data_IF_682686284832
#
_entry.id   IF_682686284832
#
_cell.length_a   1.000
_cell.length_b   1.000
_cell.length_c   1.000
_cell.angle_alpha   90.00
_cell.angle_beta   90.00
_cell.angle_gamma   90.00
#
_symmetry.space_group_name_H-M   'P 1'
#
loop_
_entity.id
_entity.type
_entity.pdbx_description
1 polymer ?
#
# COMPACT_ATOMS: atom_id res chain seq x y z
N UNK A 1 15.98 -2.36 -7.41
CA UNK A 1 14.84 -3.44 -6.56
C UNK A 1 13.84 -2.73 -5.69
N UNK A 2 12.52 -2.68 -6.57
CA UNK A 2 11.84 -1.30 -5.95
C UNK A 2 11.20 -2.05 -5.01
N UNK A 3 11.18 -3.41 -4.66
CA UNK A 3 10.51 -3.95 -2.73
C UNK A 3 11.73 -3.64 -1.79
N UNK A 4 12.87 -3.59 -1.95
CA UNK A 4 13.44 -3.21 -1.12
C UNK A 4 13.22 -1.39 -0.71
N UNK A 5 13.42 -0.75 -1.73
CA UNK A 5 13.29 0.98 -1.83
C UNK A 5 12.13 1.08 -1.07
N UNK A 6 11.08 0.59 -1.79
CA UNK A 6 9.73 0.95 -1.30
C UNK A 6 9.39 0.25 0.33
N UNK A 7 10.13 -0.77 0.95
CA UNK A 7 10.04 -0.78 2.03
C UNK A 7 10.70 0.28 3.47
N UNK A 8 12.18 0.78 2.57
CA UNK A 8 12.70 1.59 3.38
C UNK A 8 12.27 2.70 3.26
N UNK A 9 11.39 3.24 2.56
CA UNK A 9 10.48 4.67 2.66
C UNK A 9 9.23 4.36 3.60
N UNK A 10 8.48 3.14 3.91
CA UNK A 10 7.63 3.08 4.80
C UNK A 10 8.02 2.69 6.20
N UNK A 11 9.18 2.26 6.20
CA UNK A 11 9.86 2.13 7.54
C UNK A 11 10.23 3.41 7.86
N UNK A 12 10.65 4.01 7.22
CA UNK A 12 11.26 5.91 7.59
C UNK A 12 10.15 6.64 8.13
N UNK A 13 9.10 6.41 6.67
CA UNK A 13 7.53 7.08 6.89
C UNK A 13 7.25 6.91 8.73
N UNK A 14 7.03 5.56 9.15
CA UNK A 14 6.72 5.37 9.83
C UNK A 14 7.17 5.07 11.43
N UNK A 15 8.64 5.27 11.08
CA UNK A 15 9.73 5.78 12.19
C UNK A 15 9.66 7.26 12.88
N UNK A 16 9.22 8.18 11.31
CA UNK A 16 9.04 9.49 11.67
C UNK A 16 7.95 9.51 12.48
N UNK A 17 6.71 9.36 12.19
CA UNK A 17 5.38 9.47 12.71
C UNK A 17 5.40 8.67 14.06
N UNK A 18 6.36 7.72 14.72
CA UNK A 18 6.01 7.27 16.01
C UNK A 18 7.03 8.32 16.62
N UNK A 19 8.29 9.05 16.33
CA UNK A 19 9.09 9.63 17.06
C UNK A 19 7.88 11.17 17.03
N UNK A 20 7.44 11.40 16.40
CA UNK A 20 6.39 12.73 15.94
C UNK A 20 5.44 12.37 17.57
N UNK A 21 4.78 11.05 18.10
CA UNK A 21 4.42 10.78 18.71
C UNK A 21 4.82 10.76 19.99
N UNK A 22 6.05 10.41 20.41
CA UNK A 22 6.97 10.21 21.38
C UNK A 22 7.12 9.04 21.47
N UNK A 23 7.23 7.77 20.25
CA UNK A 23 6.89 6.14 20.75
C UNK A 23 7.99 5.75 21.34
N UNK A 24 8.29 4.81 21.82
CA UNK A 24 9.40 4.01 22.55
C UNK A 24 9.54 2.96 21.38
N UNK A 25 8.51 2.59 20.72
CA UNK A 25 9.01 1.48 19.84
C UNK A 25 7.57 1.35 18.91
N UNK A 26 7.65 0.85 17.78
CA UNK A 26 6.53 0.29 16.77
C UNK A 26 6.70 -0.97 17.12
N UNK A 27 5.02 -1.56 17.31
CA UNK A 27 4.87 -2.73 17.79
C UNK A 27 4.36 -3.35 16.31
N UNK A 28 3.51 -2.92 15.77
CA UNK A 28 2.73 -3.07 14.29
C UNK A 28 2.64 -2.18 13.36
N UNK A 29 2.75 -2.48 12.07
CA UNK A 29 2.31 -1.93 10.91
C UNK A 29 1.37 -2.31 10.13
N UNK A 30 0.63 -1.81 9.36
CA UNK A 30 -0.46 -2.23 8.19
C UNK A 30 -0.08 -1.46 6.90
N UNK A 31 0.33 -2.22 6.04
CA UNK A 31 0.40 -1.43 4.18
C UNK A 31 -0.52 -1.77 3.82
N UNK A 32 -0.99 -1.17 2.80
CA UNK A 32 -1.71 -1.31 1.83
C UNK A 32 -1.12 -1.02 0.13
N UNK A 33 -1.23 -2.45 -0.52
CA UNK A 33 -0.17 -2.63 -1.22
C UNK A 33 -1.34 -2.79 -2.74
N UNK A 34 -0.88 -1.71 -3.37
CA UNK A 34 -2.09 -1.74 -4.66
C UNK A 34 -1.70 -2.61 -5.77
N UNK A 35 -2.41 -3.49 -6.44
CA UNK A 35 -2.42 -4.18 -7.34
C UNK A 35 -1.79 -3.83 -8.42
N UNK A 36 -1.93 -2.23 -9.00
CA UNK A 36 -1.65 -1.87 -10.13
C UNK A 36 0.03 -1.38 -9.66
N UNK A 37 0.72 -1.88 -8.40
CA UNK A 37 2.29 -1.85 -8.67
C UNK A 37 2.61 -2.93 -8.72
N UNK A 38 2.14 -4.02 -9.04
CA UNK A 38 3.00 -4.84 -9.45
C UNK A 38 3.70 -5.51 -7.76
N UNK A 39 3.97 -5.06 -6.92
CA UNK A 39 4.98 -5.69 -5.96
C UNK A 39 4.35 -6.52 -5.34
N UNK A 40 4.53 -7.40 -4.88
CA UNK A 40 4.11 -8.74 -4.46
C UNK A 40 4.40 -8.48 -3.15
N UNK A 41 3.71 -8.66 -1.84
CA UNK A 41 3.32 -8.84 -0.59
C UNK A 41 4.43 -9.97 0.22
N UNK A 42 5.22 -10.27 -0.29
CA UNK A 42 5.63 -11.67 -0.22
C UNK A 42 7.39 -10.83 0.10
N UNK A 43 7.14 -10.08 -1.07
CA UNK A 43 8.77 -9.35 -1.23
C UNK A 43 8.77 -8.60 -0.15
N UNK A 44 8.03 -7.68 0.60
CA UNK A 44 7.74 -6.69 1.17
C UNK A 44 8.14 -7.61 2.76
N UNK A 45 7.40 -8.94 3.22
CA UNK A 45 7.52 -9.18 4.30
C UNK A 45 8.80 -10.21 4.52
N UNK A 46 9.89 -10.26 3.31
CA UNK A 46 10.86 -10.58 3.10
C UNK A 46 12.20 -9.68 3.37
N UNK A 47 11.81 -8.45 2.88
CA UNK A 47 12.31 -7.41 3.37
C UNK A 47 12.76 -6.45 4.14
N UNK A 48 11.14 -6.73 5.21
CA UNK A 48 10.97 -5.97 6.05
C UNK A 48 12.18 -6.09 7.54
N UNK A 49 12.47 -7.01 7.74
CA UNK A 49 13.73 -7.51 8.88
C UNK A 49 15.14 -6.47 8.68
N UNK A 50 15.30 -6.66 7.19
CA UNK A 50 16.82 -5.89 7.13
C UNK A 50 16.00 -4.52 6.86
N UNK A 51 14.91 -3.83 6.18
CA UNK A 51 14.95 -2.59 6.56
C UNK A 51 14.21 -1.87 7.44
N UNK A 52 14.39 -2.66 8.58
CA UNK A 52 13.65 -2.19 9.80
C UNK A 52 15.20 -2.31 10.48
N UNK A 53 15.61 -3.24 10.59
CA UNK A 53 17.31 -3.15 11.32
C UNK A 53 17.73 -1.87 11.87
N UNK A 54 17.74 -1.64 13.17
CA UNK A 54 18.03 -0.02 14.05
C UNK A 54 17.38 0.40 14.06
N UNK A 55 16.15 0.65 13.75
CA UNK A 55 14.96 1.39 13.59
C UNK A 55 13.89 1.16 14.47
N UNK A 56 12.78 1.96 14.96
CA UNK A 56 11.72 1.62 16.27
C UNK A 56 10.68 0.75 15.54
N UNK A 57 10.80 0.21 14.19
CA UNK A 57 10.12 -1.11 13.62
C UNK A 57 11.12 -1.88 13.57
N UNK A 58 12.07 -2.51 14.36
CA UNK A 58 12.54 -3.77 14.64
C UNK A 58 11.88 -4.87 15.40
N UNK A 59 11.64 -5.96 14.97
CA UNK A 59 10.89 -7.00 15.59
C UNK A 59 9.08 -6.85 15.40
N UNK A 60 8.89 -5.58 14.43
CA UNK A 60 7.14 -5.06 14.59
C UNK A 60 7.08 -5.87 14.07
N UNK A 61 5.44 -6.46 14.08
CA UNK A 61 4.64 -7.07 13.10
C UNK A 61 3.90 -6.63 11.60
N UNK A 62 4.14 -7.00 10.60
CA UNK A 62 4.13 -6.65 8.92
C UNK A 62 2.90 -7.10 8.76
N UNK A 63 1.95 -5.97 8.48
CA UNK A 63 0.69 -7.05 7.96
C UNK A 63 0.52 -6.03 6.61
N UNK A 64 0.82 -6.86 5.39
CA UNK A 64 -0.02 -6.37 3.93
C UNK A 64 -1.32 -6.71 3.70
N UNK A 65 -1.43 -5.78 3.16
CA UNK A 65 -3.21 -5.55 2.47
C UNK A 65 -3.46 -5.43 1.36
N UNK A 66 -3.95 -6.06 0.04
CA UNK A 66 -3.79 -5.57 -1.33
C UNK A 66 -5.16 -4.83 -1.49
N UNK A 67 -4.96 -3.91 -2.10
CA UNK A 67 -6.21 -3.15 -2.49
C UNK A 67 -6.53 -3.28 -4.17
N UNK A 68 -7.35 -3.47 -4.54
CA UNK A 68 -7.69 -3.86 -5.95
C UNK A 68 -8.01 -2.15 -7.12
N UNK A 69 -7.30 -2.28 -8.09
CA UNK A 69 -7.23 -1.17 -8.57
C UNK A 69 -8.80 -0.46 -8.85
N UNK A 70 -9.29 0.39 -9.10
CA UNK A 70 -10.43 0.48 -9.26
C UNK A 70 -10.74 2.50 -9.39
N UNK A 71 -11.33 2.54 -10.73
CA UNK A 71 -11.41 3.70 -11.49
C UNK A 71 -13.19 3.94 -11.41
N UNK A 72 -12.92 5.65 -12.28
CA UNK A 72 -14.44 6.32 -12.29
C UNK A 72 -14.27 6.46 -13.68
N UNK A 73 -15.17 6.18 -14.27
CA UNK A 73 -15.37 6.62 -16.01
C UNK A 73 -15.99 7.93 -16.03
N UNK A 74 -14.71 7.90 -17.22
CA UNK A 74 -14.67 9.71 -17.53
C UNK A 74 -16.07 10.43 -17.78
N UNK A 75 -15.94 9.27 -18.76
CA UNK A 75 -17.66 9.26 -19.63
C UNK A 75 -18.87 9.47 -18.66
N UNK A 76 -18.96 8.91 -18.26
CA UNK A 76 -20.37 8.01 -17.39
C UNK A 76 -20.19 8.68 -15.76
N UNK A 77 -19.16 8.38 -15.42
CA UNK A 77 -18.92 8.50 -13.49
C UNK A 77 -19.17 7.41 -12.77
N UNK A 78 -19.25 6.38 -13.65
CA UNK A 78 -19.52 5.12 -12.90
C UNK A 78 -17.98 4.19 -12.33
N UNK A 79 -18.04 3.98 -11.12
CA UNK A 79 -17.03 3.34 -10.29
C UNK A 79 -16.71 2.12 -10.85
N UNK A 80 -16.09 1.38 -10.93
CA UNK A 80 -16.00 0.05 -10.98
C UNK A 80 -14.23 -0.68 -10.88
N UNK A 81 -13.81 -1.84 -10.91
CA UNK A 81 -12.90 -2.48 -10.89
C UNK A 81 -12.42 -3.43 -12.20
N UNK A 82 -11.56 -2.61 -12.80
CA UNK A 82 -11.47 -2.84 -14.46
C UNK A 82 -10.68 -4.32 -14.66
N UNK A 83 -10.37 -5.13 -13.48
CA UNK A 83 -9.04 -6.21 -13.92
C UNK A 83 -10.38 -7.12 -13.41
N UNK A 84 -12.16 -7.04 -13.53
CA UNK A 84 -13.16 -8.11 -12.71
C UNK A 84 -13.89 -7.57 -14.19
N UNK A 85 -14.14 -6.71 -15.03
CA UNK A 85 -14.60 -6.63 -16.31
C UNK A 85 -13.92 -6.98 -17.20
N UNK A 86 -14.52 -7.89 -17.79
CA UNK A 86 -14.32 -8.41 -19.35
C UNK A 86 -13.87 -7.07 -20.16
N UNK A 87 -12.82 -7.50 -20.94
CA UNK A 87 -12.54 -6.03 -21.84
C UNK A 87 -12.13 -4.99 -21.45
N UNK A 88 -11.96 -4.92 -19.63
CA UNK A 88 -11.40 -4.28 -19.16
C UNK A 88 -12.11 -2.42 -19.34
N UNK A 89 -13.31 -2.33 -19.75
CA UNK A 89 -14.32 -1.54 -20.00
C UNK A 89 -15.16 -0.95 -19.05
N UNK A 90 -15.79 0.34 -18.88
CA UNK A 90 -16.95 0.60 -18.22
C UNK A 90 -18.17 -0.27 -18.43
N UNK A 91 -18.76 -1.03 -17.58
CA UNK A 91 -20.04 -1.94 -17.67
C UNK A 91 -20.94 -1.02 -17.75
N UNK A 92 -21.30 -0.07 -18.25
CA UNK A 92 -22.36 0.98 -18.40
C UNK A 92 -22.43 1.77 -19.26
N UNK A 93 -21.07 2.20 -20.02
CA UNK A 93 -20.97 2.94 -21.02
C UNK A 93 -19.71 2.20 -22.10
N UNK A 94 -19.35 1.15 -21.60
CA UNK A 94 -18.16 0.55 -22.39
C UNK A 94 -17.26 1.26 -22.82
N UNK A 95 -17.02 2.34 -22.24
CA UNK A 95 -15.74 3.21 -22.82
C UNK A 95 -14.47 3.17 -21.78
N UNK A 96 -12.97 3.26 -22.11
CA UNK A 96 -11.53 3.02 -21.58
C UNK A 96 -11.42 3.79 -20.49
N UNK A 97 -11.51 5.41 -21.42
CA UNK A 97 -10.83 6.58 -20.70
C UNK A 97 -11.46 6.49 -19.02
N UNK A 98 -10.74 6.69 -18.16
CA UNK A 98 -11.15 6.16 -16.66
C UNK A 98 -9.91 6.91 -15.69
N UNK A 99 -10.32 7.73 -14.85
CA UNK A 99 -9.33 8.33 -13.45
C UNK A 99 -9.43 7.32 -12.64
N UNK A 100 -7.94 6.97 -12.33
CA UNK A 100 -7.45 6.06 -10.70
C UNK A 100 -8.06 6.11 -9.71
N UNK A 101 -8.97 5.65 -9.12
CA UNK A 101 -9.56 6.01 -7.61
C UNK A 101 -8.90 5.29 -6.43
N UNK A 102 -8.04 4.33 -6.86
CA UNK A 102 -7.25 3.32 -5.80
C UNK A 102 -6.47 2.16 -6.60
N UNK A 103 -5.74 1.04 -5.28
CA UNK A 103 -5.15 0.57 -6.35
C UNK A 103 -3.63 0.61 -7.14
N UNK A 104 -2.90 1.96 -6.77
CA UNK A 104 -1.95 2.78 -7.63
C UNK A 104 -0.38 2.77 -6.95
N UNK A 105 -0.95 2.91 -5.40
CA UNK A 105 0.32 2.86 -4.58
C UNK A 105 0.37 1.98 -3.56
N UNK A 106 1.64 1.97 -2.89
CA UNK A 106 1.67 1.31 -1.51
C UNK A 106 1.99 2.25 -0.91
N UNK A 107 1.04 2.34 -0.27
CA UNK A 107 0.69 3.55 1.74
C UNK A 107 0.80 2.69 2.42
N UNK A 108 1.50 3.21 3.42
CA UNK A 108 1.29 3.67 5.05
C UNK A 108 -0.43 3.26 5.93
N UNK A 109 -0.77 2.63 5.76
CA UNK A 109 -2.59 2.73 6.63
C UNK A 109 -2.58 3.02 8.09
N UNK A 110 -1.69 2.42 8.55
CA UNK A 110 -1.68 3.00 10.10
C UNK A 110 -0.29 2.36 10.55
N UNK A 111 -0.26 2.49 11.75
CA UNK A 111 0.82 1.77 13.10
C UNK A 111 0.31 1.83 14.38
N UNK A 112 0.85 0.89 15.17
CA UNK A 112 0.63 0.61 16.54
C UNK A 112 1.87 0.81 17.51
N UNK A 113 1.79 2.08 18.11
CA UNK A 113 3.23 2.36 19.25
C UNK A 113 3.11 1.64 20.66
N UNK A 114 4.05 1.81 21.12
CA UNK A 114 4.20 1.24 22.30
C UNK A 114 5.38 3.20 22.84
N UNK A 115 4.31 3.00 23.99
CA UNK A 115 4.76 4.12 24.64
C UNK A 115 6.02 4.56 25.63
#
# INVERSE_FOLDING_TARGET
>A
MHELSTMIRLVSLAQETAEKEGAKKVTALTVKVGEMTGILPSYLYKYFPEASRGTLLEGAELTCTGVPVRVRCLSCGTEYEPDRIPGRVCPNCGKTAAHILAGRDVTLENIEIES
#
